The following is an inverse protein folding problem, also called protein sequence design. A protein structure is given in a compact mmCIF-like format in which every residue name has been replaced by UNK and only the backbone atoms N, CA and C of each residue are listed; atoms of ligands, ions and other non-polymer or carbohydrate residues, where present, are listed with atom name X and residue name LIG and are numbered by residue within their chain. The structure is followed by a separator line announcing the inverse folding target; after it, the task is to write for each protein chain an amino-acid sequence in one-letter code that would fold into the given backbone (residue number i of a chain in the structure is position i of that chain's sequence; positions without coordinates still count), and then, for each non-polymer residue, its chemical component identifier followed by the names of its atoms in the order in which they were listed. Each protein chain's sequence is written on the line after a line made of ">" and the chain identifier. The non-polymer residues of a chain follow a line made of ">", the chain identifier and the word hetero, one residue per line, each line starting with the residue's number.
data_IF_628614328682
#
_entry.id   IF_628614328682
#
_cell.length_a   1.000
_cell.length_b   1.000
_cell.length_c   1.000
_cell.angle_alpha   90.00
_cell.angle_beta   90.00
_cell.angle_gamma   90.00
#
_symmetry.space_group_name_H-M   'P 1'
#
loop_
_entity.id
_entity.type
_entity.pdbx_description
1 polymer ?
#
# COMPACT_ATOMS: atom_id res chain seq x y z
N UNK A 1 -17.49 -1.15 3.10
CA UNK A 1 -16.51 -1.61 3.63
C UNK A 1 -16.51 -0.05 4.64
N UNK A 2 -15.62 -0.55 5.91
CA UNK A 2 -15.39 0.38 6.80
C UNK A 2 -13.89 0.81 6.76
N UNK A 3 -13.71 2.16 7.18
CA UNK A 3 -12.35 2.65 6.68
C UNK A 3 -11.12 1.83 7.53
N UNK A 4 -11.55 1.39 8.25
CA UNK A 4 -10.61 0.01 9.37
C UNK A 4 -10.33 -0.73 8.69
N UNK A 5 -10.87 -1.75 7.78
CA UNK A 5 -11.29 -2.90 7.30
C UNK A 5 -10.77 -2.48 5.75
N UNK A 6 -10.52 -1.12 5.41
CA UNK A 6 -9.89 -1.13 4.00
C UNK A 6 -8.81 -0.76 4.02
N UNK A 7 -8.01 0.18 5.47
CA UNK A 7 -6.36 0.01 5.60
C UNK A 7 -6.10 -1.67 6.06
N UNK A 8 -6.63 -2.26 6.88
CA UNK A 8 -6.14 -3.31 6.65
C UNK A 8 -6.24 -4.35 5.55
N UNK A 9 -6.98 -4.40 4.82
CA UNK A 9 -7.17 -4.85 3.32
C UNK A 9 -5.77 -4.58 2.33
N UNK A 10 -5.76 -3.06 2.59
CA UNK A 10 -4.46 -2.54 1.69
C UNK A 10 -3.31 -3.10 2.24
N UNK A 11 -3.09 -2.98 3.38
CA UNK A 11 -1.44 -3.60 4.71
C UNK A 11 -1.64 -4.63 3.89
N UNK A 12 -2.57 -6.05 4.20
CA UNK A 12 -2.23 -7.11 3.42
C UNK A 12 -2.17 -7.48 2.45
N UNK A 13 -2.61 -6.53 1.62
CA UNK A 13 -2.19 -6.88 -0.33
C UNK A 13 -0.42 -6.41 0.00
N UNK A 14 -0.10 -5.30 0.57
CA UNK A 14 1.06 -4.90 0.47
C UNK A 14 2.20 -5.77 1.08
N UNK A 15 1.27 -6.79 2.38
CA UNK A 15 2.48 -7.49 2.91
C UNK A 15 2.72 -8.76 2.09
N UNK A 16 1.72 -9.22 1.54
CA UNK A 16 1.66 -10.74 0.78
C UNK A 16 2.34 -9.96 -0.63
N UNK A 17 2.25 -9.05 -1.30
CA UNK A 17 2.83 -8.64 -2.14
C UNK A 17 4.31 -8.14 -2.34
N UNK A 18 4.79 -7.77 -1.26
CA UNK A 18 6.53 -7.68 -1.17
C UNK A 18 6.80 -8.73 -0.67
N UNK A 19 6.39 -9.78 0.47
CA UNK A 19 7.38 -10.61 1.17
C UNK A 19 6.66 -11.93 0.69
N UNK A 20 5.66 -12.38 -0.26
CA UNK A 20 5.43 -13.63 -0.68
C UNK A 20 5.68 -13.87 -2.17
N UNK A 21 4.66 -12.67 -2.83
CA UNK A 21 4.43 -12.93 -4.36
C UNK A 21 5.68 -12.79 -5.14
N UNK A 22 6.49 -11.51 -4.73
CA UNK A 22 8.15 -11.07 -4.84
C UNK A 22 9.44 -12.49 -5.12
N UNK A 23 8.97 -13.48 -5.33
CA UNK A 23 9.90 -14.82 -5.14
C UNK A 23 11.04 -14.67 -6.08
N UNK A 24 10.96 -13.70 -7.34
CA UNK A 24 12.15 -13.27 -7.59
C UNK A 24 12.81 -12.06 -7.95
N UNK A 25 12.42 -11.27 -6.57
CA UNK A 25 12.91 -9.68 -6.44
C UNK A 25 12.50 -9.00 -7.82
N UNK A 26 11.85 -9.41 -8.84
CA UNK A 26 11.88 -9.06 -10.16
C UNK A 26 10.56 -7.41 -9.91
N UNK A 27 9.71 -7.55 -9.24
CA UNK A 27 9.00 -6.71 -8.89
C UNK A 27 9.92 -5.12 -8.17
N UNK A 28 10.19 -5.75 -6.93
CA UNK A 28 10.82 -4.88 -6.19
C UNK A 28 11.89 -4.18 -5.94
N UNK A 29 12.50 -5.17 -7.56
CA UNK A 29 14.74 -5.25 -7.10
C UNK A 29 15.03 -3.75 -6.75
N UNK A 30 14.09 -2.68 -7.05
CA UNK A 30 14.47 -0.97 -6.85
C UNK A 30 14.56 -0.70 -5.77
N UNK A 31 13.52 -1.15 -5.17
CA UNK A 31 12.75 -0.55 -3.65
C UNK A 31 13.74 -1.34 -3.09
N UNK A 32 14.01 -2.88 -2.26
CA UNK A 32 15.05 -3.83 -2.66
C UNK A 32 16.50 -2.86 -2.38
N UNK A 33 17.10 -2.57 -3.37
CA UNK A 33 18.40 -1.94 -3.45
C UNK A 33 18.30 -0.83 -2.53
N UNK A 34 17.04 0.33 -1.88
CA UNK A 34 17.10 1.29 -1.37
C UNK A 34 17.05 1.15 0.12
N UNK A 35 17.47 1.91 0.99
CA UNK A 35 17.31 2.14 2.46
C UNK A 35 16.35 1.47 2.97
N UNK A 36 16.68 0.78 4.18
CA UNK A 36 14.85 0.69 5.12
C UNK A 36 14.18 1.70 5.47
N UNK A 37 14.61 2.87 5.52
CA UNK A 37 13.69 3.91 5.67
C UNK A 37 13.17 4.53 4.68
N UNK A 38 14.02 4.53 3.22
CA UNK A 38 13.34 5.00 2.15
C UNK A 38 11.74 4.24 1.71
N UNK A 39 12.46 2.46 1.92
CA UNK A 39 11.18 1.25 1.84
C UNK A 39 9.92 2.08 2.41
N UNK A 40 10.40 2.55 3.53
CA UNK A 40 9.20 3.03 4.53
C UNK A 40 8.17 3.63 4.08
N UNK A 41 8.98 4.85 3.83
CA UNK A 41 8.41 6.43 3.56
C UNK A 41 7.60 5.89 1.91
N UNK A 42 8.08 5.09 0.85
CA UNK A 42 7.14 4.53 0.11
C UNK A 42 6.12 3.64 0.31
N UNK A 43 6.26 2.88 1.12
CA UNK A 43 4.68 2.12 1.68
C UNK A 43 3.66 3.27 2.12
N UNK A 44 4.67 4.33 3.10
CA UNK A 44 3.17 4.87 3.82
C UNK A 44 3.06 6.51 3.26
N UNK A 45 3.59 6.79 1.74
CA UNK A 45 3.18 7.38 0.84
C UNK A 45 1.75 6.89 0.04
N UNK A 46 2.17 5.53 -0.47
CA UNK A 46 1.11 4.75 -0.99
C UNK A 46 0.01 4.20 -0.36
N UNK A 47 0.34 4.35 1.11
CA UNK A 47 -0.80 3.90 2.09
C UNK A 47 -1.37 5.31 2.26
N UNK A 48 -0.99 6.73 2.27
CA UNK A 48 -1.84 7.83 2.40
C UNK A 48 -2.58 8.47 0.94
N UNK A 49 -1.98 7.74 -0.13
CA UNK A 49 -2.43 8.30 -1.23
C UNK A 49 -4.02 7.23 -1.94
N UNK A 50 -3.66 5.89 -1.28
CA UNK A 50 -5.02 4.71 -1.22
C UNK A 50 -6.33 5.67 -0.14
N UNK A 51 -5.50 6.27 1.10
CA UNK A 51 -6.69 6.53 2.12
C UNK A 51 -6.97 8.16 1.50
N UNK A 52 -6.58 8.54 0.77
CA UNK A 52 -7.23 10.06 -0.02
C UNK A 52 -7.82 9.57 -0.61
N UNK A 53 -7.62 8.43 -1.76
CA UNK A 53 -8.76 8.24 -2.90
C UNK A 53 -10.19 7.36 -2.51
N UNK A 54 -10.22 6.58 -1.33
CA UNK A 54 -11.29 6.17 -0.29
C UNK A 54 -12.04 7.21 0.24
N UNK A 55 -11.48 8.16 0.78
CA UNK A 55 -11.87 9.23 1.22
C UNK A 55 -12.85 10.04 0.08
N UNK A 56 -12.38 10.69 -0.90
CA UNK A 56 -12.73 11.26 -1.97
C UNK A 56 -13.55 10.27 -3.02
N UNK A 57 -13.42 8.96 -2.94
CA UNK A 57 -14.66 8.36 -3.50
C UNK A 57 -15.75 8.01 -2.70
N UNK A 58 -15.30 7.52 -1.72
CA UNK A 58 -16.19 7.59 -0.81
C UNK A 58 -17.25 8.70 -0.33
N UNK A 59 -16.87 10.20 -0.84
CA UNK A 59 -17.37 11.50 -0.23
C UNK A 59 -18.09 11.57 -1.75
N UNK A 60 -17.79 10.91 -2.87
CA UNK A 60 -18.45 11.79 -4.20
C UNK A 60 -19.80 10.51 -4.37
N UNK A 61 -19.15 9.14 -4.16
CA UNK A 61 -20.17 7.80 -4.52
C UNK A 61 -20.58 7.84 -3.63
N UNK A 62 -19.99 7.39 -2.25
CA UNK A 62 -21.33 6.65 -1.28
C UNK A 62 -21.80 7.57 -0.48
N UNK A 63 -22.16 8.65 -0.38
CA UNK A 63 -22.86 10.08 -0.19
C UNK A 63 -23.65 10.41 -1.25
#
# INVERSE_FOLDING_TARGET
>A
MGFVTFIAVVLAALIVDFFWLDIENKRWKWLKGRSKPQQVLFFAFFMGASAILYCLFGYKFLN
#
